data_IF_545908362285
#
_entry.id   IF_545908362285
#
_cell.length_a   1.000
_cell.length_b   1.000
_cell.length_c   1.000
_cell.angle_alpha   90.00
_cell.angle_beta   90.00
_cell.angle_gamma   90.00
#
_symmetry.space_group_name_H-M   'P 1'
#
loop_
_entity.id
_entity.type
_entity.pdbx_description
1 polymer ?
#
# COMPACT_ATOMS: atom_id res chain seq x y z
N UNK A 1 -18.62 -1.65 -23.62
CA UNK A 1 -19.23 -0.75 -22.68
C UNK A 1 -18.03 -1.05 -21.63
N UNK A 2 -17.35 -0.44 -21.40
CA UNK A 2 -16.47 -0.17 -20.15
C UNK A 2 -17.04 0.45 -19.02
N UNK A 3 -17.43 -0.45 -18.09
CA UNK A 3 -17.91 0.26 -16.67
C UNK A 3 -16.58 1.05 -16.18
N UNK A 4 -17.46 2.05 -15.80
CA UNK A 4 -16.44 3.66 -15.24
C UNK A 4 -16.37 2.66 -13.66
N UNK A 5 -15.27 2.59 -13.96
CA UNK A 5 -14.04 2.26 -12.36
C UNK A 5 -15.27 4.15 -11.36
N UNK A 6 -15.79 3.60 -10.12
CA UNK A 6 -15.89 4.71 -9.77
C UNK A 6 -14.79 5.69 -8.65
N UNK A 7 -13.90 4.85 -9.90
CA UNK A 7 -12.41 5.67 -8.88
C UNK A 7 -12.21 7.30 -9.81
N UNK A 8 -11.78 8.07 -8.36
CA UNK A 8 -11.57 9.25 -8.77
C UNK A 8 -9.67 8.54 -9.14
N UNK A 9 -9.14 9.70 -10.14
CA UNK A 9 -7.55 9.16 -10.69
C UNK A 9 -6.67 9.04 -9.79
N UNK A 10 -7.07 10.66 -8.96
CA UNK A 10 -5.80 10.72 -7.38
C UNK A 10 -6.47 10.00 -6.28
N UNK A 11 -6.58 8.77 -6.19
CA UNK A 11 -6.95 8.27 -5.05
C UNK A 11 -6.07 8.38 -4.29
N UNK A 12 -5.00 7.24 -4.46
CA UNK A 12 -3.53 7.45 -3.40
C UNK A 12 -3.29 9.13 -2.54
N UNK A 13 -2.87 9.82 -3.16
CA UNK A 13 -2.41 11.18 -2.74
C UNK A 13 -4.08 11.92 -2.18
N UNK A 14 -5.01 11.97 -2.39
CA UNK A 14 -6.32 12.02 -1.77
C UNK A 14 -6.36 11.18 -0.37
N UNK A 15 -5.89 10.27 -0.30
CA UNK A 15 -5.84 9.22 0.66
C UNK A 15 -4.69 9.93 1.91
N UNK A 16 -3.26 10.46 1.52
CA UNK A 16 -2.80 10.72 1.72
C UNK A 16 -3.10 12.30 2.38
N UNK A 17 -3.67 13.06 1.91
CA UNK A 17 -4.75 14.37 2.16
C UNK A 17 -5.84 13.90 3.42
N UNK A 18 -6.70 13.20 2.76
CA UNK A 18 -7.27 13.02 4.17
C UNK A 18 -6.84 12.33 5.01
N UNK A 19 -5.45 11.51 5.29
CA UNK A 19 -5.05 10.86 6.79
C UNK A 19 -4.37 12.36 7.11
N UNK A 20 -3.53 13.49 6.46
CA UNK A 20 -2.99 14.18 6.96
C UNK A 20 -3.77 15.51 7.74
N UNK A 21 -4.72 15.77 6.93
CA UNK A 21 -6.24 16.81 7.96
C UNK A 21 -6.59 15.68 8.69
N UNK A 22 -7.03 14.80 8.51
CA UNK A 22 -7.25 13.59 9.75
C UNK A 22 -6.51 13.87 10.92
N UNK A 23 -5.36 13.65 10.79
CA UNK A 23 -4.07 13.47 12.14
C UNK A 23 -3.52 14.45 12.83
N UNK A 24 -3.77 15.30 11.98
CA UNK A 24 -3.02 17.09 12.37
C UNK A 24 -3.91 18.19 12.32
N UNK A 25 -4.96 17.84 11.20
CA UNK A 25 -5.74 19.16 11.36
C UNK A 25 -5.23 20.45 10.88
N UNK A 26 -5.12 21.30 11.63
CA UNK A 26 -5.21 22.68 11.43
C UNK A 26 -3.35 23.05 11.33
N UNK A 27 -2.68 22.68 11.85
CA UNK A 27 -1.34 22.24 11.84
C UNK A 27 -0.81 21.76 10.31
N UNK A 28 -1.45 20.79 9.61
CA UNK A 28 -1.14 20.38 8.65
C UNK A 28 -2.14 21.69 7.47
N UNK A 29 -2.93 21.99 7.28
CA UNK A 29 -3.18 22.54 6.68
C UNK A 29 -2.39 24.29 6.72
N UNK A 30 -1.46 24.44 7.57
CA UNK A 30 -0.43 25.41 7.97
C UNK A 30 0.70 24.90 6.88
N UNK A 31 0.88 24.12 7.11
CA UNK A 31 2.22 23.37 6.42
C UNK A 31 2.26 23.99 4.92
N UNK A 32 0.72 24.17 4.36
CA UNK A 32 0.68 24.34 2.97
C UNK A 32 0.39 25.80 2.67
N UNK A 33 0.64 27.01 3.70
CA UNK A 33 0.44 27.72 3.79
C UNK A 33 -0.60 28.46 3.42
N UNK A 34 -1.70 27.77 3.84
CA UNK A 34 -3.23 28.18 3.83
C UNK A 34 -3.62 28.52 5.66
N UNK A 35 -4.94 29.15 5.84
CA UNK A 35 -5.30 29.64 7.00
C UNK A 35 -6.36 29.06 7.31
N UNK A 36 -6.83 29.02 6.31
CA UNK A 36 -8.57 27.99 6.29
C UNK A 36 -8.43 26.70 5.81
N UNK A 37 -9.62 26.01 6.37
CA UNK A 37 -10.03 24.46 5.69
C UNK A 37 -10.51 24.76 3.88
N UNK A 38 -11.19 26.00 3.75
CA UNK A 38 -12.17 25.90 2.49
C UNK A 38 -11.18 26.11 1.64
N UNK A 39 -10.10 27.41 2.19
CA UNK A 39 -9.23 27.43 1.21
C UNK A 39 -8.17 26.49 0.22
N UNK A 40 -7.74 25.62 1.82
CA UNK A 40 -7.54 24.43 1.02
C UNK A 40 -7.52 23.35 0.42
N UNK A 41 -9.33 23.34 0.58
CA UNK A 41 -10.14 21.89 0.02
C UNK A 41 -9.76 22.22 -1.74
N UNK A 42 -9.61 24.31 -1.52
CA UNK A 42 -10.59 25.15 -3.31
C UNK A 42 -9.12 24.66 -4.09
N UNK A 43 -8.02 25.38 -3.45
CA UNK A 43 -6.43 24.59 -3.55
C UNK A 43 -6.33 23.16 -4.49
N UNK A 44 -7.09 22.08 -3.60
CA UNK A 44 -7.14 20.70 -4.30
C UNK A 44 -8.27 20.50 -5.73
N UNK A 45 -8.57 21.39 -5.65
CA UNK A 45 -10.07 21.93 -7.06
C UNK A 45 -9.37 22.99 -7.81
N UNK A 46 -8.63 23.91 -8.18
CA UNK A 46 -7.78 24.32 -8.98
C UNK A 46 -6.85 23.81 -9.54
N UNK A 47 -6.32 23.17 -8.95
CA UNK A 47 -4.62 22.23 -9.53
C UNK A 47 -5.48 20.59 -10.22
N UNK A 48 -6.53 20.62 -10.24
CA UNK A 48 -7.65 19.72 -10.80
C UNK A 48 -7.19 18.45 -10.16
N UNK A 49 -6.84 17.86 -8.57
CA UNK A 49 -6.56 16.76 -7.77
C UNK A 49 -7.88 16.59 -7.48
N UNK A 50 -9.41 17.28 -7.25
CA UNK A 50 -10.14 16.81 -7.27
C UNK A 50 -11.16 17.75 -7.81
N UNK A 51 -12.20 17.37 -8.31
CA UNK A 51 -13.63 17.30 -8.97
C UNK A 51 -14.41 18.77 -7.57
N UNK A 52 -14.11 18.71 -6.79
CA UNK A 52 -15.13 19.65 -5.59
C UNK A 52 -14.56 19.42 -4.34
N UNK A 53 -14.45 20.81 -3.29
CA UNK A 53 -13.76 20.64 -2.17
C UNK A 53 -14.56 19.05 -0.96
N UNK A 54 -15.75 18.71 -1.48
CA UNK A 54 -16.62 17.80 -0.91
C UNK A 54 -15.55 16.52 -0.95
N UNK A 55 -15.03 16.13 -2.35
CA UNK A 55 -13.93 14.73 -2.42
C UNK A 55 -12.67 15.17 -1.21
N UNK A 56 -12.17 16.39 -1.38
CA UNK A 56 -11.39 16.31 -0.24
C UNK A 56 -11.91 16.11 1.04
N UNK A 57 -13.12 16.60 1.84
CA UNK A 57 -13.70 16.50 2.66
C UNK A 57 -13.87 15.14 3.09
N UNK A 58 -14.33 14.17 2.39
CA UNK A 58 -14.93 12.83 2.39
C UNK A 58 -13.64 12.18 2.63
N UNK A 59 -12.38 12.47 1.93
CA UNK A 59 -11.61 11.69 2.64
C UNK A 59 -10.78 11.93 3.67
N UNK A 60 -10.63 13.02 3.94
CA UNK A 60 -10.76 13.56 6.09
C UNK A 60 -11.66 12.42 6.62
N UNK A 61 -12.76 12.85 6.34
CA UNK A 61 -14.08 11.92 7.06
C UNK A 61 -14.12 10.66 7.17
N UNK A 62 -13.14 10.30 6.07
CA UNK A 62 -13.39 8.53 6.16
C UNK A 62 -11.90 7.98 7.00
N UNK A 63 -10.91 9.37 7.59
CA UNK A 63 -9.69 8.97 8.25
C UNK A 63 -10.29 9.12 9.83
N UNK A 64 -11.26 10.30 10.12
CA UNK A 64 -11.48 11.16 10.97
C UNK A 64 -11.97 9.53 12.70
N UNK A 65 -12.68 9.08 12.35
CA UNK A 65 -12.89 7.89 13.55
C UNK A 65 -11.50 7.30 13.70
N UNK A 66 -10.24 7.44 13.25
CA UNK A 66 -9.31 6.75 13.42
C UNK A 66 -8.34 7.20 14.41
N UNK A 67 -8.44 9.01 14.28
CA UNK A 67 -7.97 10.18 15.25
C UNK A 67 -8.91 10.39 16.45
N UNK A 68 -8.02 11.10 17.51
CA UNK A 68 -8.84 11.72 18.59
C UNK A 68 -9.01 12.97 18.16
N UNK A 69 -9.98 13.04 17.44
CA UNK A 69 -10.66 14.00 16.93
C UNK A 69 -12.07 14.37 17.47
N UNK A 70 -12.68 15.76 17.59
CA UNK A 70 -13.94 16.14 17.73
C UNK A 70 -14.89 15.47 16.72
N UNK A 71 -14.76 15.67 15.44
CA UNK A 71 -15.34 15.56 14.13
C UNK A 71 -15.40 14.10 14.10
N UNK A 72 -16.51 13.42 14.25
CA UNK A 72 -17.00 12.17 14.06
C UNK A 72 -17.01 11.14 13.07
N UNK A 73 -15.75 11.89 12.24
CA UNK A 73 -16.19 11.19 10.70
C UNK A 73 -16.98 10.33 10.13
N UNK A 74 -17.03 8.86 9.25
CA UNK A 74 -17.39 8.52 8.92
C UNK A 74 -17.01 6.72 9.71
N UNK A 75 -18.21 6.96 10.49
CA UNK A 75 -17.57 5.81 11.97
C UNK A 75 -18.12 4.65 11.35
N UNK A 76 -19.43 4.61 10.71
CA UNK A 76 -19.78 3.12 10.33
C UNK A 76 -19.21 2.15 9.39
N UNK A 77 -18.21 3.03 8.62
CA UNK A 77 -17.30 2.59 7.78
C UNK A 77 -16.25 2.25 7.61
N UNK A 78 -15.66 2.40 9.02
CA UNK A 78 -13.72 2.35 10.05
C UNK A 78 -13.30 0.91 9.08
N UNK A 79 -13.93 -0.02 9.25
CA UNK A 79 -13.37 -1.18 9.11
C UNK A 79 -12.53 -0.92 7.44
N UNK A 80 -14.00 -0.81 6.56
CA UNK A 80 -13.22 -0.54 5.29
C UNK A 80 -12.41 -0.16 4.63
N UNK A 81 -11.67 1.06 5.78
CA UNK A 81 -10.69 2.00 5.25
C UNK A 81 -9.18 1.53 6.23
N UNK A 82 -9.61 0.88 7.04
CA UNK A 82 -8.68 0.53 7.98
C UNK A 82 -7.38 -0.26 6.99
N UNK A 83 -7.23 -0.83 6.21
CA UNK A 83 -6.27 -0.96 5.62
C UNK A 83 -5.28 0.10 4.76
N UNK A 84 -5.98 1.09 4.79
CA UNK A 84 -5.26 2.54 3.91
C UNK A 84 -4.63 3.30 5.20
N UNK A 85 -5.22 3.20 6.23
CA UNK A 85 -4.67 3.77 7.27
C UNK A 85 -3.13 2.57 7.78
N UNK A 86 -3.26 1.32 8.06
CA UNK A 86 -1.96 0.29 8.34
C UNK A 86 -1.01 0.97 6.93
N UNK A 87 -0.82 1.26 5.76
CA UNK A 87 -0.50 1.52 4.67
C UNK A 87 0.58 2.94 5.05
N UNK A 88 -0.42 3.86 5.55
CA UNK A 88 0.29 5.08 5.68
C UNK A 88 1.06 5.21 6.66
N UNK A 89 0.62 4.47 8.03
CA UNK A 89 0.99 4.21 9.39
C UNK A 89 2.00 3.61 9.55
N UNK A 90 2.56 2.27 8.43
CA UNK A 90 3.85 1.73 8.21
C UNK A 90 4.62 2.16 7.24
N UNK A 91 4.40 3.23 6.88
CA UNK A 91 5.27 4.80 6.16
C UNK A 91 5.69 5.63 6.98
N UNK A 92 4.28 6.00 7.71
CA UNK A 92 4.82 7.61 7.76
C UNK A 92 4.11 8.19 9.19
N UNK A 93 3.87 7.06 9.99
CA UNK A 93 2.94 6.86 10.85
C UNK A 93 3.59 7.52 12.44
N UNK A 94 4.83 7.76 12.38
CA UNK A 94 5.66 8.29 12.73
C UNK A 94 6.48 9.78 12.77
N UNK A 95 5.99 10.27 11.54
CA UNK A 95 6.14 11.27 11.29
C UNK A 95 5.29 12.47 11.54
N UNK A 96 5.86 13.97 11.89
CA UNK A 96 5.24 14.40 12.64
C UNK A 96 4.85 15.24 11.14
N UNK A 97 4.14 16.85 11.85
CA UNK A 97 3.35 17.54 10.75
C UNK A 97 3.81 17.86 9.76
N UNK A 98 5.39 18.35 9.62
CA UNK A 98 5.76 18.99 8.70
C UNK A 98 6.58 17.81 7.64
N UNK A 99 7.42 16.99 8.38
CA UNK A 99 7.98 15.44 7.75
C UNK A 99 6.63 15.20 7.17
N UNK A 100 4.90 15.25 7.21
CA UNK A 100 4.40 14.59 6.87
C UNK A 100 3.51 15.12 5.33
N UNK A 101 3.76 16.71 5.87
CA UNK A 101 3.73 17.44 4.73
C UNK A 101 4.16 17.65 3.13
N UNK A 102 5.76 17.46 3.65
CA UNK A 102 6.73 17.07 2.73
C UNK A 102 6.23 15.93 2.07
N UNK A 103 6.16 15.20 2.62
CA UNK A 103 5.40 13.52 1.96
C UNK A 103 4.29 14.12 1.22
N UNK A 104 3.75 14.51 1.13
CA UNK A 104 2.35 14.85 0.51
C UNK A 104 2.96 15.90 -0.65
N UNK A 105 3.44 16.81 -0.43
CA UNK A 105 4.31 18.13 -1.49
C UNK A 105 4.91 17.02 -2.21
N UNK A 106 5.98 16.37 -2.06
CA UNK A 106 6.81 15.06 -2.99
C UNK A 106 5.93 14.91 -4.19
N UNK A 107 4.89 13.54 -3.40
CA UNK A 107 4.02 13.53 -4.70
C UNK A 107 3.36 14.62 -4.90
N UNK A 108 2.99 15.09 -5.08
CA UNK A 108 2.22 16.52 -5.86
C UNK A 108 3.07 16.74 -7.00
N UNK A 109 4.82 17.17 -6.60
CA UNK A 109 5.38 17.09 -7.19
C UNK A 109 5.98 15.91 -8.32
N UNK A 110 6.05 15.13 -7.80
CA UNK A 110 6.94 14.29 -8.54
C UNK A 110 5.48 13.72 -9.46
N UNK A 111 4.44 13.46 -9.25
CA UNK A 111 3.26 13.20 -9.89
C UNK A 111 2.11 14.27 -10.47
N UNK A 112 2.31 15.08 -10.25
CA UNK A 112 1.29 16.25 -10.70
C UNK A 112 1.93 17.40 -11.44
N UNK A 113 3.34 17.68 -11.27
CA UNK A 113 4.22 18.50 -11.56
C UNK A 113 3.91 20.02 -10.91
N UNK A 114 3.37 19.77 -9.96
CA UNK A 114 3.19 21.30 -9.18
C UNK A 114 4.33 22.03 -8.85
N UNK A 115 5.17 22.84 -9.69
CA UNK A 115 6.75 23.32 -9.57
C UNK A 115 6.68 24.19 -8.39
N UNK A 116 5.56 24.80 -8.00
CA UNK A 116 5.96 25.59 -6.87
C UNK A 116 5.93 25.09 -5.73
N UNK A 117 6.01 24.06 -5.94
CA UNK A 117 5.97 23.57 -4.16
C UNK A 117 7.50 23.36 -3.90
N UNK A 118 7.70 23.74 -2.97
CA UNK A 118 9.50 23.29 -2.10
C UNK A 118 9.27 22.05 -1.58
N UNK A 119 9.67 21.49 -1.33
CA UNK A 119 10.20 20.15 -0.64
C UNK A 119 11.56 19.75 -0.53
N UNK A 120 11.93 19.91 0.79
CA UNK A 120 13.10 19.25 1.08
C UNK A 120 12.96 17.78 2.03
N UNK A 121 12.98 16.90 1.27
CA UNK A 121 13.08 15.31 1.45
C UNK A 121 14.37 14.42 1.85
N UNK A 122 14.43 13.89 3.52
CA UNK A 122 15.46 13.26 4.04
C UNK A 122 15.66 11.98 2.54
N UNK A 123 16.89 11.50 2.61
CA UNK A 123 16.82 10.45 0.97
C UNK A 123 16.03 9.04 1.84
N UNK A 124 15.64 8.97 3.18
CA UNK A 124 14.46 7.85 3.58
C UNK A 124 13.42 7.80 3.16
N UNK A 125 12.78 9.11 2.96
CA UNK A 125 11.52 9.34 3.03
C UNK A 125 11.27 9.14 1.54
N UNK A 126 12.83 9.71 0.19
CA UNK A 126 12.09 8.89 -1.10
C UNK A 126 11.73 8.24 -1.15
N UNK A 127 12.72 6.70 0.28
CA UNK A 127 12.48 5.53 -0.29
C UNK A 127 11.09 4.73 0.01
N UNK A 128 10.65 5.46 1.35
CA UNK A 128 9.43 5.12 1.46
C UNK A 128 8.34 5.76 0.82
N UNK A 129 8.40 6.93 -0.15
CA UNK A 129 7.66 7.34 -1.14
C UNK A 129 7.90 6.37 -2.16
N UNK A 130 8.65 6.02 -2.77
CA UNK A 130 8.99 4.70 -3.60
C UNK A 130 8.16 3.74 -3.32
N UNK A 131 8.19 3.32 -2.15
CA UNK A 131 7.57 1.84 -1.39
C UNK A 131 6.10 2.18 -1.63
N UNK A 132 5.55 3.12 -1.32
CA UNK A 132 3.76 3.75 -0.95
C UNK A 132 3.65 3.10 -2.37
N UNK A 133 4.09 3.36 -3.56
CA UNK A 133 3.74 3.39 -5.16
C UNK A 133 3.43 1.75 -5.49
N UNK A 134 4.70 0.76 -4.49
CA UNK A 134 4.27 -1.07 -5.08
C UNK A 134 3.20 -1.51 -4.30
N UNK A 135 2.24 -1.83 -4.79
CA UNK A 135 1.13 -2.29 -4.71
C UNK A 135 1.52 -3.73 -3.65
N UNK A 136 2.60 -4.49 -3.63
CA UNK A 136 2.99 -5.50 -2.89
C UNK A 136 2.88 -5.53 -1.40
N UNK A 137 3.40 -4.48 -0.91
CA UNK A 137 3.49 -3.63 0.60
C UNK A 137 1.82 -3.77 0.94
N UNK A 138 1.21 -3.26 0.19
CA UNK A 138 -0.29 -3.07 0.98
C UNK A 138 -1.23 -4.40 0.92
N UNK A 139 -0.66 -5.34 -0.35
CA UNK A 139 -1.28 -6.66 0.34
C UNK A 139 -0.56 -7.22 1.09
N UNK A 140 0.61 -6.91 1.20
CA UNK A 140 1.37 -8.03 2.62
C UNK A 140 0.71 -7.44 4.03
N UNK A 141 0.86 -6.09 4.22
CA UNK A 141 0.17 -4.80 5.05
C UNK A 141 -1.18 -6.14 6.04
N UNK A 142 -2.00 -5.85 4.37
CA UNK A 142 -3.53 -6.42 4.61
C UNK A 142 -3.74 -7.95 4.99
N UNK A 143 -2.38 -8.91 4.26
CA UNK A 143 -2.41 -10.28 4.83
C UNK A 143 -2.03 -10.42 6.18
N UNK A 144 -1.33 -9.58 7.28
CA UNK A 144 -0.52 -9.53 8.13
C UNK A 144 -1.85 -9.47 9.13
N UNK A 145 -2.87 -8.26 8.81
CA UNK A 145 -3.50 -7.78 10.20
C UNK A 145 -4.68 -8.86 9.61
N UNK A 146 -5.03 -9.54 8.58
CA UNK A 146 -6.41 -10.28 8.36
C UNK A 146 -6.20 -12.40 7.95
N UNK A 147 -4.72 -12.32 8.29
CA UNK A 147 -4.44 -13.32 7.38
C UNK A 147 -5.48 -14.91 8.63
N UNK A 148 -5.97 -14.57 9.58
CA UNK A 148 -6.45 -15.07 10.42
C UNK A 148 -8.08 -15.71 10.22
N UNK A 149 -8.78 -14.66 8.99
CA UNK A 149 -10.03 -15.06 8.13
C UNK A 149 -9.89 -16.48 7.36
N UNK A 150 -8.53 -16.75 6.88
CA UNK A 150 -8.44 -17.75 5.95
C UNK A 150 -8.51 -18.80 6.91
N UNK A 151 -9.38 -19.76 6.31
CA UNK A 151 -9.85 -21.03 7.01
C UNK A 151 -8.53 -21.97 7.00
N UNK A 152 -7.32 -22.11 6.23
CA UNK A 152 -6.28 -22.40 6.63
C UNK A 152 -5.35 -21.92 7.72
N UNK A 153 -5.42 -21.14 7.74
CA UNK A 153 -4.34 -20.18 8.65
C UNK A 153 -5.33 -19.70 10.28
N UNK A 154 -6.33 -20.17 10.26
CA UNK A 154 -7.26 -19.50 11.58
C UNK A 154 -6.61 -20.02 12.80
N UNK A 155 -5.83 -19.48 13.90
CA UNK A 155 -5.17 -19.76 14.91
C UNK A 155 -4.02 -20.04 14.46
N UNK A 156 -3.16 -19.38 13.32
CA UNK A 156 -2.01 -19.61 13.04
C UNK A 156 -0.98 -18.83 13.81
N UNK A 157 0.08 -19.21 13.98
CA UNK A 157 1.41 -18.24 14.16
C UNK A 157 2.14 -18.11 12.89
N UNK A 158 2.17 -16.94 12.79
CA UNK A 158 2.74 -16.11 11.66
C UNK A 158 3.67 -15.99 11.69
N UNK A 159 5.03 -16.21 10.70
CA UNK A 159 6.68 -16.07 10.94
C UNK A 159 6.74 -15.41 9.90
N UNK A 160 7.34 -14.39 9.56
CA UNK A 160 7.43 -13.18 8.44
C UNK A 160 8.70 -13.85 7.73
N UNK A 161 8.70 -14.35 6.58
CA UNK A 161 9.70 -14.42 5.65
C UNK A 161 10.18 -13.58 4.05
N UNK A 162 9.90 -12.46 4.43
CA UNK A 162 9.78 -11.70 3.39
C UNK A 162 11.08 -10.95 3.13
N UNK A 163 12.07 -11.05 4.07
CA UNK A 163 13.34 -10.78 3.96
C UNK A 163 14.41 -11.84 3.33
N UNK A 164 13.77 -12.77 4.02
CA UNK A 164 15.00 -13.59 3.40
C UNK A 164 15.03 -14.27 1.95
N UNK A 165 14.22 -13.95 0.58
CA UNK A 165 14.26 -14.45 -0.58
C UNK A 165 13.97 -16.12 -0.51
N UNK A 166 13.35 -16.59 -0.10
CA UNK A 166 13.16 -17.80 0.07
C UNK A 166 11.88 -18.56 -1.12
N UNK A 167 11.03 -17.65 -1.64
CA UNK A 167 9.97 -18.09 -2.83
C UNK A 167 8.77 -18.09 -2.31
N UNK A 168 8.75 -17.33 -1.03
CA UNK A 168 7.56 -17.15 -0.10
C UNK A 168 7.25 -16.30 0.87
N UNK A 169 6.41 -15.46 0.87
CA UNK A 169 6.51 -14.13 1.87
C UNK A 169 6.11 -14.42 3.56
N UNK A 170 5.58 -15.69 3.97
CA UNK A 170 5.00 -15.86 5.55
C UNK A 170 4.96 -17.52 5.56
N UNK A 171 5.38 -18.26 6.40
CA UNK A 171 4.89 -19.42 6.98
C UNK A 171 4.19 -19.25 8.26
N UNK A 172 3.36 -19.87 7.69
CA UNK A 172 1.91 -19.98 9.04
C UNK A 172 1.96 -21.67 10.02
N UNK A 173 1.83 -21.59 10.88
CA UNK A 173 1.97 -23.06 11.72
C UNK A 173 1.07 -23.06 12.20
N UNK A 174 -0.46 -24.27 12.48
CA UNK A 174 -1.86 -24.41 12.75
C UNK A 174 -1.11 -25.49 13.56
N UNK A 175 -1.11 -25.88 14.36
CA UNK A 175 -1.42 -27.09 15.11
C UNK A 175 0.10 -27.76 14.86
N UNK A 176 0.00 -28.68 14.55
CA UNK A 176 0.68 -29.38 13.80
C UNK A 176 1.32 -29.42 11.61
N UNK A 177 0.48 -28.74 11.20
CA UNK A 177 0.43 -28.31 10.30
C UNK A 177 1.54 -27.03 9.80
N UNK A 178 2.36 -26.92 8.64
CA UNK A 178 2.71 -25.58 8.17
C UNK A 178 2.72 -25.02 7.03
N UNK A 179 2.00 -24.03 6.46
CA UNK A 179 2.27 -23.60 5.33
C UNK A 179 3.16 -22.56 4.71
N UNK A 180 3.14 -22.63 3.47
CA UNK A 180 3.66 -21.31 2.82
C UNK A 180 2.77 -20.83 1.88
N UNK A 181 3.11 -19.41 2.67
CA UNK A 181 1.60 -18.02 1.88
C UNK A 181 2.82 -17.06 1.10
N UNK A 182 2.06 -16.98 -0.27
CA UNK A 182 3.23 -15.54 -1.10
C UNK A 182 1.83 -14.96 -1.37
N UNK A 183 1.93 -13.60 -1.33
CA UNK A 183 1.20 -12.58 -0.85
C UNK A 183 1.31 -11.87 -2.17
N UNK A 184 -0.38 -11.80 -3.21
CA UNK A 184 -0.35 -11.18 -4.35
C UNK A 184 -0.94 -10.14 -3.93
N UNK A 185 -0.97 -8.78 -4.84
CA UNK A 185 -2.45 -7.75 -4.27
C UNK A 185 -2.17 -7.74 -5.92
N UNK A 186 -3.98 -7.64 -6.32
CA UNK A 186 -4.31 -6.79 -7.18
C UNK A 186 -5.46 -6.04 -6.47
N UNK A 187 -5.50 -4.45 -7.71
CA UNK A 187 -5.84 -3.64 -7.19
C UNK A 187 -7.88 -3.25 -7.36
N UNK A 188 -8.34 -4.28 -8.53
CA UNK A 188 -9.37 -4.67 -8.87
C UNK A 188 -9.77 -6.04 -8.38
N UNK A 189 -11.23 -6.09 -8.97
CA UNK A 189 -11.93 -7.19 -8.22
C UNK A 189 -11.03 -9.21 -9.07
N UNK A 190 -10.45 -8.18 -10.13
CA UNK A 190 -9.90 -9.47 -10.87
C UNK A 190 -8.53 -9.05 -11.40
N UNK A 191 -7.54 -9.93 -11.85
CA UNK A 191 -6.17 -9.38 -12.29
C UNK A 191 -5.32 -10.99 -12.46
N UNK A 192 -4.64 -11.02 -13.67
CA UNK A 192 -3.22 -11.98 -13.31
C UNK A 192 -2.42 -11.54 -12.62
N UNK A 193 -1.33 -12.18 -12.19
CA UNK A 193 -0.14 -12.26 -11.54
C UNK A 193 0.66 -13.01 -11.64
N UNK A 194 1.84 -12.96 -11.60
CA UNK A 194 2.93 -13.71 -12.05
C UNK A 194 3.60 -14.21 -10.76
N UNK A 195 4.66 -15.57 -10.92
CA UNK A 195 5.43 -15.94 -10.27
C UNK A 195 6.99 -16.10 -10.61
N UNK A 196 7.52 -15.81 -9.13
CA UNK A 196 9.07 -15.56 -9.63
C UNK A 196 9.28 -17.39 -9.70
N UNK A 197 11.00 -17.31 -10.32
CA UNK A 197 11.21 -19.19 -10.54
C UNK A 197 11.19 -19.39 -8.97
N UNK A 198 11.36 -18.63 -7.99
CA UNK A 198 11.73 -19.20 -6.99
C UNK A 198 10.52 -20.04 -6.51
N UNK A 199 9.16 -18.60 -6.32
CA UNK A 199 8.34 -19.38 -6.19
C UNK A 199 7.49 -20.00 -6.74
N UNK A 200 7.71 -20.77 -8.28
CA UNK A 200 7.26 -21.46 -9.20
C UNK A 200 7.84 -22.56 -8.38
N UNK A 201 9.02 -22.67 -8.19
CA UNK A 201 9.99 -24.43 -7.88
C UNK A 201 9.43 -24.11 -6.41
N UNK A 202 9.31 -23.31 -5.08
CA UNK A 202 8.56 -24.05 -3.69
C UNK A 202 7.29 -24.25 -3.80
N UNK A 203 6.26 -23.52 -4.92
CA UNK A 203 4.89 -24.10 -5.06
C UNK A 203 4.61 -25.63 -5.37
N UNK A 204 5.66 -25.45 -6.56
CA UNK A 204 6.28 -27.39 -7.18
C UNK A 204 6.37 -28.27 -6.18
N UNK A 205 7.10 -27.91 -5.30
CA UNK A 205 7.75 -28.94 -4.17
C UNK A 205 6.65 -28.79 -3.24
N UNK A 206 5.73 -27.77 -2.56
CA UNK A 206 5.29 -27.69 -1.27
C UNK A 206 3.63 -28.22 -1.87
N UNK A 207 3.27 -27.91 -3.06
CA UNK A 207 2.09 -28.20 -3.31
C UNK A 207 1.24 -27.55 -2.73
N UNK A 208 0.17 -28.95 -1.98
CA UNK A 208 -0.62 -28.41 -0.81
C UNK A 208 -0.02 -27.29 0.14
N UNK A 209 0.54 -27.63 0.67
CA UNK A 209 1.16 -26.31 1.74
C UNK A 209 1.73 -25.48 1.12
N UNK A 210 1.77 -25.09 0.27
CA UNK A 210 1.91 -23.73 -0.92
C UNK A 210 0.83 -22.82 -1.15
N UNK A 211 0.50 -21.61 -0.67
CA UNK A 211 -1.14 -21.17 -0.56
C UNK A 211 -0.29 -19.71 -1.08
N UNK A 212 -0.85 -19.03 -2.67
CA UNK A 212 -0.94 -18.12 -2.84
C UNK A 212 -2.38 -17.29 -2.38
N UNK A 213 -1.90 -16.27 -1.58
CA UNK A 213 -3.34 -15.51 -0.73
C UNK A 213 -3.31 -14.10 -1.71
N UNK A 214 -3.87 -13.99 -2.86
CA UNK A 214 -4.31 -13.10 -3.17
C UNK A 214 -5.18 -12.36 -2.83
N UNK A 215 -4.70 -10.60 -2.24
CA UNK A 215 -5.18 -9.50 -2.14
C UNK A 215 -6.42 -8.60 -3.20
N UNK A 216 -7.32 -9.08 -3.33
CA UNK A 216 -8.53 -8.41 -4.52
C UNK A 216 -9.21 -7.02 -4.08
N UNK A 217 -9.57 -6.53 -4.76
CA UNK A 217 -10.08 -5.62 -4.99
C UNK A 217 -9.42 -4.05 -3.65
N UNK A 218 -8.41 -4.22 -3.78
CA UNK A 218 -7.39 -3.43 -2.67
C UNK A 218 -7.60 -2.01 -3.13
N UNK A 219 -8.48 -1.41 -4.01
CA UNK A 219 -8.72 0.11 -4.00
C UNK A 219 -10.37 0.70 -3.26
N UNK A 220 -10.64 -0.49 -2.62
CA UNK A 220 -11.81 -0.70 -2.19
C UNK A 220 -12.57 -0.82 -1.57
N UNK A 221 -12.92 -2.05 -0.94
CA UNK A 221 -12.84 -3.54 0.01
C UNK A 221 -12.29 -4.16 0.00
N UNK A 222 -11.12 -4.23 0.36
CA UNK A 222 -10.35 -5.33 -0.28
C UNK A 222 -10.84 -7.06 0.20
N UNK A 223 -10.47 -7.75 0.06
CA UNK A 223 -10.56 -9.30 0.40
C UNK A 223 -10.06 -10.18 -0.56
N UNK A 224 -10.18 -11.50 0.27
CA UNK A 224 -9.00 -12.56 0.23
C UNK A 224 -9.41 -13.49 -1.13
N UNK A 225 -8.83 -13.91 -1.88
CA UNK A 225 -8.66 -15.30 -2.74
C UNK A 225 -7.71 -15.89 -1.94
N UNK A 226 -7.78 -17.48 -2.21
CA UNK A 226 -6.50 -18.44 -1.77
C UNK A 226 -6.80 -19.93 -3.16
N UNK A 227 -5.27 -19.58 -2.95
CA UNK A 227 -5.28 -20.81 -4.01
C UNK A 227 -4.29 -21.58 -3.82
N UNK A 228 -4.85 -22.67 -2.92
CA UNK A 228 -3.72 -23.78 -2.57
C UNK A 228 -3.08 -24.81 -4.00
N UNK A 229 -1.99 -25.61 -3.57
CA UNK A 229 -1.35 -25.95 -4.36
C UNK A 229 -1.36 -25.62 -6.67
N UNK A 230 -0.90 -23.86 -6.30
CA UNK A 230 -1.07 -23.15 -7.51
C UNK A 230 -0.64 -23.65 -8.71
N UNK A 231 0.25 -24.33 -8.73
CA UNK A 231 0.91 -24.99 -9.71
C UNK A 231 -0.14 -26.44 -10.01
N UNK A 232 -0.65 -27.19 -9.46
CA UNK A 232 -1.77 -28.02 -9.76
C UNK A 232 -3.17 -27.13 -10.36
N UNK A 233 -3.46 -26.14 -9.97
CA UNK A 233 -4.71 -25.39 -10.05
C UNK A 233 -4.87 -24.66 -11.42
N UNK A 234 -3.55 -24.07 -11.65
CA UNK A 234 -3.75 -22.76 -12.80
C UNK A 234 -2.25 -23.21 -13.73
N UNK A 235 -2.47 -22.58 -15.21
CA UNK A 235 -1.64 -22.45 -15.64
C UNK A 235 -0.67 -21.54 -15.95
N UNK A 236 0.67 -22.03 -15.89
CA UNK A 236 1.64 -20.74 -16.11
C UNK A 236 2.53 -20.71 -17.31
N UNK A 237 2.50 -19.96 -17.82
CA UNK A 237 3.87 -19.75 -19.53
C UNK A 237 5.21 -19.20 -18.95
N UNK A 238 6.35 -20.17 -18.94
CA UNK A 238 7.21 -19.88 -18.46
C UNK A 238 7.79 -18.52 -19.58
N UNK A 239 8.43 -17.48 -19.50
CA UNK A 239 9.21 -16.10 -19.79
C UNK A 239 10.17 -15.83 -19.27
N UNK A 240 11.32 -15.73 -20.05
CA UNK A 240 12.57 -15.16 -19.76
C UNK A 240 12.65 -13.75 -19.90
N UNK A 241 12.40 -13.20 -19.43
CA UNK A 241 12.93 -11.18 -18.90
C UNK A 241 14.56 -11.06 -18.98
N UNK A 242 15.19 -10.54 -19.56
CA UNK A 242 16.59 -9.83 -19.83
C UNK A 242 16.29 -8.76 -18.78
N UNK A 243 16.89 -8.54 -17.76
CA UNK A 243 17.46 -7.77 -16.72
C UNK A 243 18.02 -6.72 -17.05
N UNK A 244 17.45 -5.21 -16.82
CA UNK A 244 18.82 -4.49 -17.40
C UNK A 244 20.62 -4.52 -16.77
N UNK A 245 21.45 -4.07 -17.44
CA UNK A 245 22.91 -4.42 -17.06
C UNK A 245 23.17 -3.79 -15.75
N UNK A 246 23.97 -4.60 -14.78
CA UNK A 246 23.98 -4.40 -13.18
C UNK A 246 25.39 -3.49 -13.97
N UNK A 247 25.70 -2.14 -13.33
CA UNK A 247 26.99 -1.43 -13.20
C UNK A 247 27.22 -1.51 -11.90
N UNK A 248 28.64 -2.30 -11.80
CA UNK A 248 29.15 -2.32 -10.23
C UNK A 248 30.42 -1.85 -10.19
N UNK A 249 30.38 -0.75 -9.49
CA UNK A 249 31.78 0.07 -8.56
C UNK A 249 32.67 -0.55 -7.49
N UNK A 250 33.63 -1.21 -8.10
CA UNK A 250 34.53 -2.22 -7.22
C UNK A 250 35.85 -1.08 -6.28
N UNK A 251 35.96 -0.89 -5.30
CA UNK A 251 37.43 -0.40 -5.03
C UNK A 251 38.49 -0.83 -5.94
N UNK A 252 39.81 0.16 -6.33
CA UNK A 252 40.88 -0.73 -7.03
C UNK A 252 41.99 -0.59 -6.28
N UNK A 253 41.40 -0.35 -4.92
CA UNK A 253 42.68 -0.58 -3.97
C UNK A 253 41.64 -1.40 -2.29
N UNK A 254 42.39 -1.82 -1.62
CA UNK A 254 42.08 -2.12 -0.07
C UNK A 254 42.06 -1.15 0.50
N UNK A 255 40.98 -0.32 1.75
CA UNK A 255 41.05 0.17 2.32
C UNK A 255 41.90 0.09 3.50
N UNK A 256 43.02 0.84 3.95
CA UNK A 256 43.63 1.40 4.78
C UNK A 256 42.65 1.48 6.18
#
# INVERSE_FOLDING_TARGET
>A
MTQNSNKHENYEVLNLIGYGLSKFDKLFIKEFGFTTQTSFFQYFVKIGLAETPSVVKNRMDIFDPFFPNERKGWWQKGNAYLHRKHLIDSLFGNENVKSYADIVKLYLKENYKIKELYVEVKPIVKSRFKKLQETGLEAELYFINNYNEISNFKNGILEDARLYGDGYDFQINVNESSFLAEVKGIREKRGKFRLTEKEFLMASEYKNDYIIALVLNMNDSPNFLTIENPIGNLKFEERTIRSKEIKEYHLISDIN
#
